data_IF_854808387647
#
_entry.id   IF_854808387647
#
_cell.length_a   1.000
_cell.length_b   1.000
_cell.length_c   1.000
_cell.angle_alpha   90.00
_cell.angle_beta   90.00
_cell.angle_gamma   90.00
#
_symmetry.space_group_name_H-M   'P 1'
#
loop_
_entity.id
_entity.type
_entity.pdbx_description
1 polymer ?
#
# COMPACT_ATOMS: atom_id res chain seq x y z
N UNK A 1 33.47 2.78 -8.20
CA UNK A 1 33.25 2.55 -6.43
C UNK A 1 31.94 2.79 -5.30
N UNK A 2 30.64 3.39 -6.12
CA UNK A 2 28.87 3.38 -5.43
C UNK A 2 28.52 2.61 -6.44
N UNK A 3 28.96 2.08 -7.72
CA UNK A 3 28.06 0.99 -8.67
C UNK A 3 28.36 -0.30 -8.49
N UNK A 4 29.03 -0.75 -7.62
CA UNK A 4 29.91 -2.08 -6.71
C UNK A 4 29.42 -2.29 -5.38
N UNK A 5 28.96 -1.00 -4.72
CA UNK A 5 28.21 -1.46 -3.57
C UNK A 5 26.66 -1.80 -3.21
N UNK A 6 25.71 -1.30 -4.63
CA UNK A 6 24.62 -1.34 -5.01
C UNK A 6 24.19 -3.20 -5.28
N UNK A 7 25.55 -3.41 -6.28
CA UNK A 7 25.62 -4.90 -6.42
C UNK A 7 25.41 -5.79 -5.18
N UNK A 8 25.87 -5.67 -4.12
CA UNK A 8 25.89 -6.44 -2.95
C UNK A 8 24.99 -6.04 -2.47
N UNK A 9 23.66 -5.13 -2.25
CA UNK A 9 22.59 -5.00 -1.26
C UNK A 9 21.04 -5.58 -2.04
N UNK A 10 21.61 -6.00 -3.45
CA UNK A 10 20.67 -7.45 -4.23
C UNK A 10 21.17 -8.24 -3.85
N UNK A 11 22.15 -9.11 -3.16
CA UNK A 11 22.82 -10.18 -2.83
C UNK A 11 21.67 -11.30 -2.49
N UNK A 12 20.73 -11.01 -1.52
CA UNK A 12 19.65 -11.91 -1.17
C UNK A 12 19.23 -12.36 -2.80
N UNK A 13 18.71 -11.58 -3.64
CA UNK A 13 17.90 -11.76 -5.12
C UNK A 13 18.85 -12.33 -6.13
N UNK A 14 20.24 -12.01 -5.71
CA UNK A 14 21.40 -13.13 -6.45
C UNK A 14 21.89 -13.98 -6.58
N UNK A 15 22.00 -14.53 -5.59
CA UNK A 15 22.78 -15.72 -4.94
C UNK A 15 21.55 -17.03 -4.72
N UNK A 16 20.65 -16.70 -5.13
CA UNK A 16 19.55 -17.94 -5.50
C UNK A 16 20.77 -18.79 -6.65
N UNK A 17 21.33 -19.67 -6.34
CA UNK A 17 22.03 -20.67 -7.06
C UNK A 17 20.85 -21.60 -8.15
N UNK A 18 20.85 -20.13 -9.30
CA UNK A 18 20.40 -21.21 -10.45
C UNK A 18 20.67 -22.22 -10.57
N UNK A 19 19.91 -23.56 -10.67
CA UNK A 19 20.22 -25.09 -11.13
C UNK A 19 20.90 -25.04 -12.23
N UNK A 20 21.94 -24.86 -12.85
CA UNK A 20 22.28 -24.54 -14.33
C UNK A 20 21.81 -25.43 -15.20
N UNK A 21 20.49 -26.77 -14.90
CA UNK A 21 20.32 -27.91 -15.46
C UNK A 21 19.02 -27.50 -16.09
N UNK A 22 18.00 -26.21 -15.45
CA UNK A 22 16.69 -26.41 -15.69
C UNK A 22 16.76 -25.19 -16.90
N UNK A 23 17.20 -25.79 -18.31
CA UNK A 23 16.54 -24.92 -19.29
C UNK A 23 15.91 -23.62 -19.23
N UNK A 24 16.25 -22.53 -19.52
CA UNK A 24 15.96 -21.25 -20.01
C UNK A 24 14.32 -20.49 -20.28
N UNK A 25 13.18 -21.63 -19.88
CA UNK A 25 12.16 -21.78 -20.37
C UNK A 25 11.69 -20.38 -19.64
N UNK A 26 11.23 -19.44 -20.34
CA UNK A 26 10.63 -18.15 -19.97
C UNK A 26 8.86 -18.50 -18.81
N UNK A 27 9.14 -18.45 -17.68
CA UNK A 27 7.76 -18.79 -16.79
C UNK A 27 6.60 -17.83 -17.36
N UNK A 28 5.83 -18.07 -17.13
CA UNK A 28 4.40 -17.13 -17.54
C UNK A 28 3.79 -17.49 -15.75
N UNK A 29 3.17 -16.28 -15.54
CA UNK A 29 1.85 -16.29 -14.51
C UNK A 29 1.04 -15.69 -14.81
N UNK A 30 -0.30 -16.24 -15.01
CA UNK A 30 -1.26 -15.41 -15.23
C UNK A 30 -2.52 -15.79 -14.16
N UNK A 31 -2.35 -14.35 -13.61
CA UNK A 31 -3.54 -14.15 -12.43
C UNK A 31 -4.82 -13.56 -12.73
N UNK A 32 -6.01 -13.20 -11.71
CA UNK A 32 -7.46 -12.35 -11.54
C UNK A 32 -6.41 -10.95 -11.24
N UNK A 33 -7.09 -10.11 -12.66
CA UNK A 33 -6.57 -8.46 -11.92
C UNK A 33 -6.49 -8.01 -11.07
N UNK A 34 -5.25 -7.59 -10.35
CA UNK A 34 -5.26 -7.62 -9.35
C UNK A 34 -5.96 -6.36 -8.64
N UNK A 35 -6.44 -5.64 -7.02
CA UNK A 35 -6.83 -4.31 -6.45
C UNK A 35 -5.18 -4.24 -5.47
N UNK A 36 -5.54 -2.83 -5.21
CA UNK A 36 -4.64 -2.15 -4.55
C UNK A 36 -5.66 -1.74 -3.46
N UNK A 37 -5.28 -2.33 -2.15
CA UNK A 37 -6.20 -1.90 -1.27
C UNK A 37 -5.57 -0.86 -0.34
N UNK A 38 -4.42 0.10 -0.94
CA UNK A 38 -3.95 1.03 -0.20
C UNK A 38 -3.34 1.86 -1.14
N UNK A 39 -3.78 3.06 -1.54
CA UNK A 39 -2.97 3.77 -3.05
C UNK A 39 -3.01 5.21 -2.63
N UNK A 40 -1.96 6.02 -2.75
CA UNK A 40 -1.82 7.57 -2.53
C UNK A 40 -1.88 7.94 -3.82
N UNK A 41 -2.95 8.56 -5.03
CA UNK A 41 -2.70 9.19 -6.08
C UNK A 41 -2.44 10.61 -6.17
N UNK A 42 -2.53 11.05 -5.06
CA UNK A 42 -2.67 12.78 -4.46
C UNK A 42 -3.79 13.24 -5.50
N UNK A 43 -3.10 14.55 -5.52
CA UNK A 43 -4.96 15.01 -6.50
C UNK A 43 -4.13 16.36 -7.41
N UNK A 44 -5.09 16.87 -7.96
CA UNK A 44 -5.12 17.70 -9.50
C UNK A 44 -3.94 17.03 -10.38
N UNK A 45 -2.83 18.14 -10.92
CA UNK A 45 -2.30 17.45 -11.51
C UNK A 45 -1.14 16.35 -11.75
N UNK A 46 -1.18 15.75 -10.24
CA UNK A 46 -0.38 14.70 -10.02
C UNK A 46 -1.14 13.87 -10.77
N UNK A 47 -2.38 13.61 -10.62
CA UNK A 47 -2.87 12.53 -10.92
C UNK A 47 -2.81 12.09 -12.84
N UNK A 48 -2.51 13.44 -13.44
CA UNK A 48 -2.00 12.66 -14.50
C UNK A 48 -0.90 11.76 -15.14
N UNK A 49 -0.03 11.80 -13.73
CA UNK A 49 1.20 10.81 -13.64
C UNK A 49 0.61 9.33 -13.20
N UNK A 50 -0.09 9.70 -12.09
CA UNK A 50 -0.37 8.59 -11.06
C UNK A 50 -1.35 7.71 -11.42
N UNK A 51 -2.71 8.00 -11.83
CA UNK A 51 -3.94 7.68 -12.26
C UNK A 51 -3.29 6.20 -13.34
N UNK A 52 -2.59 6.68 -14.49
CA UNK A 52 -2.54 5.74 -15.41
C UNK A 52 -1.54 4.82 -15.39
N UNK A 53 -0.70 4.97 -14.25
CA UNK A 53 0.32 3.87 -13.64
C UNK A 53 -0.28 2.83 -12.46
N UNK A 54 -1.39 3.76 -11.95
CA UNK A 54 -2.43 2.81 -11.06
C UNK A 54 -3.21 1.58 -12.02
N UNK A 55 -3.74 2.16 -12.84
CA UNK A 55 -4.70 1.66 -14.17
C UNK A 55 -4.41 1.06 -14.80
N UNK A 56 -2.87 0.73 -15.35
CA UNK A 56 -2.03 -0.40 -15.87
C UNK A 56 -2.22 -1.54 -15.48
N UNK A 57 -2.36 -1.23 -13.95
CA UNK A 57 -1.77 -2.83 -13.00
C UNK A 57 -3.06 -3.12 -12.34
N UNK A 58 -3.98 -2.03 -11.89
CA UNK A 58 -5.22 -2.17 -11.21
C UNK A 58 -6.43 -2.34 -11.46
N UNK A 59 -7.24 -3.72 -11.36
CA UNK A 59 -8.64 -2.85 -11.79
C UNK A 59 -9.26 -2.07 -10.61
N UNK A 60 -9.58 -2.49 -9.39
CA UNK A 60 -9.80 -1.50 -7.79
C UNK A 60 -8.21 -0.86 -7.14
N UNK A 61 -8.79 0.25 -6.48
CA UNK A 61 -7.78 0.46 -6.12
C UNK A 61 -8.28 1.48 -4.83
N UNK A 62 -8.26 1.65 -3.47
CA UNK A 62 -8.63 2.25 -2.37
C UNK A 62 -7.38 3.54 -2.25
N UNK A 63 -8.32 5.09 -2.57
CA UNK A 63 -7.56 6.40 -2.56
C UNK A 63 -7.68 6.72 -1.30
N UNK A 64 -6.98 6.62 -0.94
CA UNK A 64 -5.92 7.34 0.55
C UNK A 64 -6.65 8.93 0.55
N UNK A 65 -7.07 9.31 2.18
CA UNK A 65 -8.22 10.64 1.62
C UNK A 65 -7.13 11.76 2.69
N UNK A 66 -5.67 11.62 3.00
CA UNK A 66 -5.06 12.83 3.08
C UNK A 66 -4.56 13.84 2.32
N UNK A 67 -4.98 14.40 1.70
CA UNK A 67 -4.75 14.93 0.85
C UNK A 67 -4.99 16.82 1.72
N UNK A 68 -4.64 18.03 0.86
CA UNK A 68 -5.15 18.97 1.05
C UNK A 68 -5.82 19.91 0.50
N UNK A 69 -6.80 19.99 0.86
CA UNK A 69 -7.81 19.63 2.10
C UNK A 69 -7.78 18.15 1.92
N UNK A 70 -7.94 17.54 3.65
CA UNK A 70 -8.04 15.93 3.27
C UNK A 70 -9.99 15.82 2.71
N UNK A 71 -9.79 14.74 2.64
CA UNK A 71 -11.57 13.80 2.35
C UNK A 71 -12.32 13.56 3.20
N UNK A 72 -12.73 14.42 3.84
CA UNK A 72 -14.02 14.10 5.61
C UNK A 72 -14.85 13.74 5.21
N UNK A 73 -16.03 13.84 3.74
CA UNK A 73 -17.14 13.84 3.83
C UNK A 73 -17.58 13.31 2.30
N UNK A 74 -18.89 12.90 1.83
CA UNK A 74 -19.29 12.40 0.99
C UNK A 74 -18.98 13.31 -0.44
N UNK A 75 -19.13 14.41 -0.50
CA UNK A 75 -18.90 15.66 -1.57
C UNK A 75 -17.39 15.69 -2.32
N UNK A 76 -16.48 15.54 -0.44
CA UNK A 76 -15.34 15.66 -1.08
C UNK A 76 -14.65 14.48 -1.75
N UNK A 77 -15.69 13.24 -1.56
CA UNK A 77 -15.16 12.28 -1.89
C UNK A 77 -15.63 11.69 -3.21
N UNK A 78 -17.04 12.54 -3.70
CA UNK A 78 -17.24 12.71 -4.92
C UNK A 78 -16.28 13.16 -5.81
N UNK A 79 -16.19 14.64 -5.49
CA UNK A 79 -15.26 15.31 -6.26
C UNK A 79 -14.11 14.77 -6.50
N UNK A 80 -13.65 14.13 -5.55
CA UNK A 80 -12.34 13.48 -5.63
C UNK A 80 -11.95 13.00 -6.77
N UNK A 81 -12.94 11.35 -6.53
CA UNK A 81 -13.26 10.27 -7.42
C UNK A 81 -13.51 11.19 -9.23
N UNK A 82 -14.54 11.89 -8.97
CA UNK A 82 -14.61 12.53 -10.42
C UNK A 82 -13.13 13.06 -11.14
N UNK A 83 -12.31 13.71 -10.32
CA UNK A 83 -10.87 14.38 -10.95
C UNK A 83 -10.34 13.18 -11.13
N UNK A 84 -10.31 11.99 -10.70
CA UNK A 84 -9.77 10.97 -10.75
C UNK A 84 -9.93 9.78 -12.16
N UNK A 85 -11.19 10.36 -12.27
CA UNK A 85 -12.16 9.50 -13.71
C UNK A 85 -11.31 10.37 -15.04
N UNK A 86 -11.46 11.86 -14.36
CA UNK A 86 -11.04 12.91 -15.69
C UNK A 86 -10.04 13.07 -16.10
N UNK A 87 -8.86 12.38 -15.82
CA UNK A 87 -7.39 11.95 -15.57
C UNK A 87 -7.46 10.87 -16.15
N UNK A 88 -7.76 9.79 -15.90
CA UNK A 88 -8.17 8.34 -16.17
C UNK A 88 -8.70 8.34 -18.20
N UNK A 89 -9.91 9.10 -18.38
CA UNK A 89 -10.47 9.52 -19.36
C UNK A 89 -9.74 10.21 -21.03
N UNK A 90 -8.41 11.38 -19.79
CA UNK A 90 -7.68 11.73 -20.67
C UNK A 90 -6.31 10.70 -20.67
N UNK A 91 -6.03 9.91 -20.08
CA UNK A 91 -5.09 8.88 -20.27
C UNK A 91 -5.26 7.94 -21.65
N UNK A 92 -3.49 7.80 -21.92
CA UNK A 92 -3.68 7.04 -23.58
C UNK A 92 -4.01 5.18 -23.18
N UNK A 93 -4.37 4.96 -21.83
CA UNK A 93 -4.76 3.67 -21.22
C UNK A 93 -5.64 3.15 -22.70
N UNK A 94 -6.10 2.07 -22.59
CA UNK A 94 -7.38 1.18 -23.66
C UNK A 94 -8.42 1.51 -23.51
N UNK A 95 -9.37 0.84 -23.84
CA UNK A 95 -10.88 1.85 -23.74
C UNK A 95 -11.17 0.71 -22.61
N UNK A 96 -10.90 -0.73 -22.58
CA UNK A 96 -10.78 -1.98 -22.30
C UNK A 96 -10.12 -1.15 -20.47
N UNK A 97 -9.28 -0.74 -20.44
CA UNK A 97 -8.74 -0.49 -19.10
C UNK A 97 -8.94 0.89 -18.64
N UNK A 98 -9.79 1.71 -19.12
CA UNK A 98 -10.34 2.54 -18.62
C UNK A 98 -11.96 2.24 -18.15
N UNK A 99 -12.03 1.30 -18.42
CA UNK A 99 -13.99 0.99 -18.15
C UNK A 99 -13.62 0.05 -17.25
N UNK A 100 -13.15 -0.54 -16.79
CA UNK A 100 -12.41 -1.60 -15.47
C UNK A 100 -11.67 -0.98 -14.46
N UNK A 101 -11.42 0.29 -14.69
CA UNK A 101 -10.60 0.89 -13.47
C UNK A 101 -11.79 1.41 -12.39
N UNK A 102 -11.79 1.25 -11.23
CA UNK A 102 -12.80 1.74 -10.66
C UNK A 102 -12.10 2.23 -8.89
N UNK A 103 -12.25 3.60 -8.83
CA UNK A 103 -11.01 4.08 -7.55
C UNK A 103 -12.13 4.27 -6.57
N UNK A 104 -12.13 3.51 -5.28
CA UNK A 104 -13.14 3.44 -4.38
C UNK A 104 -12.03 4.38 -3.22
N UNK A 105 -13.58 4.87 -2.92
CA UNK A 105 -12.75 6.45 -2.02
C UNK A 105 -12.85 6.11 -0.11
N UNK A 106 -12.32 6.77 0.29
CA UNK A 106 -12.25 6.30 2.18
C UNK A 106 -12.50 7.76 2.68
N UNK A 107 -12.69 7.60 3.75
CA UNK A 107 -13.00 8.80 4.81
C UNK A 107 -12.20 9.48 5.26
N UNK A 108 -11.66 10.45 5.18
CA UNK A 108 -10.47 10.54 6.67
C UNK A 108 -11.38 11.10 7.98
N UNK A 109 -10.67 10.04 8.46
CA UNK A 109 -11.44 10.09 10.51
C UNK A 109 -10.88 11.30 10.54
N UNK A 110 -11.44 11.94 11.47
CA UNK A 110 -11.06 13.46 12.56
C UNK A 110 -11.83 13.51 13.64
N UNK A 111 -11.24 14.22 14.64
CA UNK A 111 -11.91 14.00 16.02
C UNK A 111 -13.22 14.54 15.77
N UNK A 112 -13.82 15.29 14.54
CA UNK A 112 -15.28 16.01 14.12
C UNK A 112 -15.88 14.91 13.46
N UNK A 113 -15.61 13.80 12.83
CA UNK A 113 -16.51 12.96 12.70
C UNK A 113 -17.55 12.19 13.25
N UNK A 114 -19.31 12.00 12.46
CA UNK A 114 -19.90 11.54 13.39
C UNK A 114 -20.28 10.62 12.39
N UNK A 115 -21.23 9.45 13.43
CA UNK A 115 -22.23 8.45 13.17
C UNK A 115 -22.89 8.76 12.02
N UNK A 116 -23.31 9.80 11.42
CA UNK A 116 -24.00 10.06 10.28
C UNK A 116 -23.13 10.23 9.13
N UNK A 117 -22.25 10.60 9.09
CA UNK A 117 -21.13 11.05 8.40
C UNK A 117 -20.89 9.14 7.74
N UNK A 118 -20.33 8.46 9.13
CA UNK A 118 -20.64 6.98 8.61
C UNK A 118 -21.68 6.15 7.82
N UNK A 119 -22.96 6.75 8.39
CA UNK A 119 -23.91 6.35 7.79
C UNK A 119 -23.86 6.68 6.39
N UNK A 120 -23.68 8.10 6.19
CA UNK A 120 -23.72 8.76 4.57
C UNK A 120 -22.81 7.47 3.51
N UNK A 121 -21.50 7.77 3.91
CA UNK A 121 -20.52 6.80 3.48
C UNK A 121 -20.85 5.44 3.21
N UNK A 122 -21.58 5.01 3.98
CA UNK A 122 -21.82 3.20 3.94
C UNK A 122 -22.99 3.07 2.55
N UNK A 123 -23.75 4.04 2.77
CA UNK A 123 -24.94 4.11 1.78
C UNK A 123 -24.50 4.97 0.39
N UNK A 124 -23.36 5.28 0.04
CA UNK A 124 -22.74 6.26 -0.61
C UNK A 124 -22.56 5.49 -2.33
N UNK A 125 -22.44 4.16 -2.06
CA UNK A 125 -21.58 3.45 -3.22
C UNK A 125 -20.19 3.46 -3.21
N UNK A 126 -20.06 4.12 -2.99
CA UNK A 126 -18.32 4.82 -3.97
C UNK A 126 -17.74 4.61 -2.61
N UNK A 127 -17.61 4.86 -1.02
CA UNK A 127 -16.98 4.79 -0.01
C UNK A 127 -16.96 3.66 0.21
N UNK A 128 -15.55 3.07 0.59
CA UNK A 128 -15.14 1.53 0.92
C UNK A 128 -14.78 1.74 2.30
N UNK A 129 -14.33 2.22 3.05
CA UNK A 129 -13.86 2.33 4.47
C UNK A 129 -13.46 3.69 4.78
N UNK A 130 -12.91 3.90 5.90
CA UNK A 130 -12.78 5.00 6.46
C UNK A 130 -11.23 4.68 7.13
N UNK A 131 -10.39 6.07 6.93
CA UNK A 131 -9.11 5.85 7.71
C UNK A 131 -8.84 6.62 8.57
N UNK A 132 -8.18 5.79 9.51
CA UNK A 132 -7.75 6.12 10.35
C UNK A 132 -6.21 6.69 10.78
N UNK A 133 -5.94 8.23 10.91
CA UNK A 133 -4.26 8.84 11.15
C UNK A 133 -4.53 9.05 12.29
N UNK A 134 -3.66 8.51 13.43
CA UNK A 134 -3.31 9.35 14.51
C UNK A 134 -2.67 10.45 13.94
N UNK A 135 -2.76 11.84 14.94
CA UNK A 135 -2.52 12.99 14.32
C UNK A 135 -1.39 12.91 14.39
N UNK A 136 -0.34 13.98 13.19
CA UNK A 136 1.27 13.59 12.44
C UNK A 136 1.97 12.55 12.88
N UNK A 137 1.49 11.59 12.59
CA UNK A 137 2.31 10.40 12.25
C UNK A 137 2.74 9.81 10.71
N UNK A 138 2.15 10.44 9.89
CA UNK A 138 2.80 11.08 8.54
C UNK A 138 2.18 12.03 7.40
N UNK A 139 2.62 12.10 6.55
CA UNK A 139 2.30 12.77 5.16
C UNK A 139 1.15 13.86 5.57
N UNK A 140 0.45 14.70 5.86
CA UNK A 140 -0.83 15.65 5.39
C UNK A 140 -1.57 14.98 6.77
N UNK A 141 -1.37 14.32 8.33
CA UNK A 141 -2.27 13.53 8.72
C UNK A 141 -2.43 14.78 10.43
N UNK A 142 -1.87 15.57 10.40
CA UNK A 142 -2.14 16.90 10.97
C UNK A 142 -3.67 17.15 11.81
N UNK A 143 -4.44 16.45 10.92
CA UNK A 143 -6.12 16.79 10.86
C UNK A 143 -6.45 15.43 11.63
N UNK A 144 -5.61 14.20 11.67
CA UNK A 144 -6.26 13.34 12.39
C UNK A 144 -6.69 12.85 13.87
N UNK A 145 -6.90 11.92 14.24
CA UNK A 145 -7.39 11.88 15.75
C UNK A 145 -6.34 12.30 16.57
N UNK A 146 -6.98 12.75 17.34
CA UNK A 146 -5.79 12.87 19.07
C UNK A 146 -6.24 12.06 19.93
N UNK A 147 -7.86 11.53 19.97
CA UNK A 147 -8.48 10.85 21.27
C UNK A 147 -8.84 9.77 20.55
N UNK A 148 -8.91 8.69 20.51
CA UNK A 148 -9.08 7.55 20.25
C UNK A 148 -10.44 7.28 20.97
N UNK A 149 -10.96 8.16 22.48
CA UNK A 149 -11.95 7.44 22.73
C UNK A 149 -13.18 8.27 22.74
N UNK A 150 -12.61 9.79 21.91
CA UNK A 150 -13.74 10.41 21.04
C UNK A 150 -14.37 9.34 19.68
N UNK A 151 -14.21 8.97 19.69
CA UNK A 151 -14.27 8.12 18.27
C UNK A 151 -15.11 7.07 18.33
N UNK A 152 -15.90 6.87 19.68
CA UNK A 152 -16.49 5.56 20.28
C UNK A 152 -18.30 5.24 19.30
N UNK A 153 -18.85 6.67 19.16
CA UNK A 153 -19.82 7.09 18.81
C UNK A 153 -19.88 6.75 16.85
N UNK A 154 -18.53 6.99 16.53
CA UNK A 154 -18.26 6.23 15.34
C UNK A 154 -17.67 5.05 14.67
N UNK A 155 -17.32 4.39 15.73
CA UNK A 155 -16.73 2.87 16.00
C UNK A 155 -17.85 1.97 15.55
N UNK A 156 -19.07 2.44 16.60
CA UNK A 156 -20.41 1.98 16.94
C UNK A 156 -21.03 1.68 15.67
N UNK A 157 -21.06 3.20 14.43
CA UNK A 157 -21.58 3.24 13.10
C UNK A 157 -20.78 2.12 12.56
N UNK A 158 -19.57 2.52 12.68
CA UNK A 158 -18.43 1.17 11.75
C UNK A 158 -18.87 0.02 11.39
N UNK A 159 -19.42 -0.35 12.28
CA UNK A 159 -19.40 -1.79 13.22
C UNK A 159 -20.88 -2.12 12.74
N UNK A 160 -21.23 -1.37 12.73
CA UNK A 160 -23.18 -1.59 12.68
C UNK A 160 -23.82 -1.60 10.87
N UNK A 161 -22.94 -0.56 10.19
CA UNK A 161 -23.04 -0.78 8.70
C UNK A 161 -21.97 -1.16 7.89
N UNK A 162 -20.67 -2.17 8.69
CA UNK A 162 -19.98 -3.32 8.08
C UNK A 162 -18.84 -2.48 7.61
N UNK A 163 -18.77 -0.98 7.86
CA UNK A 163 -17.49 -0.26 7.15
C UNK A 163 -16.66 -0.12 7.57
N UNK A 164 -15.22 -1.21 6.92
CA UNK A 164 -14.25 -1.17 7.49
C UNK A 164 -13.26 -0.14 8.23
N UNK A 165 -12.86 -0.11 9.44
CA UNK A 165 -11.52 0.92 10.05
C UNK A 165 -10.48 0.26 9.14
N UNK A 166 -9.60 1.81 8.48
CA UNK A 166 -7.84 1.35 8.09
C UNK A 166 -7.27 2.11 9.08
N UNK A 167 -6.30 1.27 9.62
CA UNK A 167 -5.53 2.10 10.31
C UNK A 167 -4.46 2.34 9.94
N UNK A 168 -3.61 3.20 10.36
CA UNK A 168 -2.11 3.48 10.51
C UNK A 168 -1.94 3.46 11.63
N UNK A 169 -1.44 2.16 11.53
CA UNK A 169 -1.24 1.73 13.19
C UNK A 169 0.77 2.26 13.69
N UNK A 170 0.45 3.28 13.72
CA UNK A 170 1.76 3.87 14.68
C UNK A 170 0.89 4.96 16.10
N UNK A 171 1.70 4.77 17.77
CA UNK A 171 1.65 5.60 17.46
C UNK A 171 2.40 7.30 17.51
N UNK A 172 2.33 8.35 17.76
CA UNK A 172 3.16 9.59 17.43
C UNK A 172 3.71 9.93 18.97
N UNK A 173 3.44 9.79 20.45
CA UNK A 173 4.65 9.99 21.24
C UNK A 173 6.42 10.29 20.92
N UNK A 174 6.28 11.20 21.49
CA UNK A 174 8.02 11.73 20.94
C UNK A 174 8.98 10.67 21.26
N UNK A 175 8.71 9.87 22.68
CA UNK A 175 9.73 9.40 24.20
C UNK A 175 9.27 8.18 22.96
N UNK A 176 8.57 7.71 21.81
CA UNK A 176 8.73 6.23 21.28
C UNK A 176 9.52 6.36 20.63
N UNK A 177 10.57 5.13 20.30
CA UNK A 177 11.47 5.41 18.71
C UNK A 177 10.79 4.51 17.75
N UNK A 178 10.90 5.29 16.87
CA UNK A 178 10.00 5.06 15.59
C UNK A 178 9.68 3.63 15.28
N UNK A 179 11.34 3.05 15.53
CA UNK A 179 10.91 1.58 15.58
C UNK A 179 9.68 0.48 16.19
N UNK A 180 9.39 1.39 17.29
CA UNK A 180 8.70 0.84 18.45
C UNK A 180 7.55 1.11 18.44
N UNK A 181 7.07 2.09 17.36
CA UNK A 181 5.71 2.92 17.20
C UNK A 181 4.31 1.70 17.05
N UNK A 182 5.08 1.08 16.24
CA UNK A 182 3.53 -0.03 15.34
C UNK A 182 3.48 -0.73 16.70
N UNK A 183 4.61 -1.09 17.05
CA UNK A 183 4.20 -2.72 18.44
C UNK A 183 3.25 -1.38 19.49
N UNK A 184 3.99 -0.65 19.93
CA UNK A 184 3.32 0.30 20.86
C UNK A 184 1.67 0.90 20.39
N UNK A 185 1.53 0.70 19.55
CA UNK A 185 0.07 0.90 18.68
C UNK A 185 -1.10 -0.03 19.21
N UNK A 186 -0.36 -1.43 19.01
CA UNK A 186 -1.43 -2.61 19.00
C UNK A 186 -1.55 -2.78 20.09
N UNK A 187 -0.45 -2.43 21.22
CA UNK A 187 -0.70 -3.02 22.79
C UNK A 187 -1.65 -2.15 23.87
N UNK A 188 -0.90 -0.33 22.54
CA UNK A 188 -2.13 0.60 23.68
C UNK A 188 -3.44 0.80 23.38
N UNK A 189 -3.37 0.73 21.65
CA UNK A 189 -4.72 1.46 21.40
C UNK A 189 -5.75 0.13 20.57
N UNK A 190 -5.34 -0.22 19.70
CA UNK A 190 -5.80 -1.25 18.62
C UNK A 190 -6.37 -2.61 19.94
N UNK A 191 -5.86 -3.25 20.72
CA UNK A 191 -5.81 -4.30 21.41
C UNK A 191 -7.63 -3.77 22.29
N UNK A 192 -7.30 -2.48 23.14
CA UNK A 192 -8.35 -1.85 23.59
C UNK A 192 -9.68 -1.40 22.59
N UNK A 193 -9.79 -1.19 21.16
CA UNK A 193 -10.33 -0.91 20.25
C UNK A 193 -11.24 -2.28 19.69
N UNK A 194 -10.52 -3.37 19.74
CA UNK A 194 -10.90 -4.52 19.19
C UNK A 194 -11.89 -5.23 20.38
N UNK A 195 -11.33 -5.55 21.84
CA UNK A 195 -11.83 -5.72 23.14
C UNK A 195 -13.48 -4.81 23.15
N UNK A 196 -13.59 -3.19 22.78
CA UNK A 196 -14.76 -3.09 22.54
C UNK A 196 -15.31 -3.00 21.34
N UNK A 197 -15.05 -2.89 20.34
CA UNK A 197 -15.91 -3.58 19.03
C UNK A 197 -15.76 -5.23 18.15
N UNK A 198 -16.00 -5.68 18.66
CA UNK A 198 -15.08 -7.44 18.37
C UNK A 198 -15.72 -8.08 17.20
N UNK A 199 -16.60 -7.07 16.68
CA UNK A 199 -17.26 -7.55 15.00
C UNK A 199 -17.04 -6.45 13.81
N UNK A 200 -16.13 -5.40 14.19
CA UNK A 200 -15.47 -4.13 13.64
C UNK A 200 -14.41 -5.25 12.81
N UNK A 201 -15.11 -4.72 11.35
CA UNK A 201 -13.82 -5.01 10.18
C UNK A 201 -12.73 -4.24 10.39
N UNK A 202 -11.45 -4.47 10.77
CA UNK A 202 -10.19 -3.50 10.54
C UNK A 202 -9.52 -3.94 10.34
N UNK A 203 -8.68 -2.67 8.91
CA UNK A 203 -7.18 -3.57 8.22
C UNK A 203 -6.49 -2.84 8.44
N UNK A 204 -5.31 -3.79 9.46
CA UNK A 204 -4.33 -3.01 10.05
C UNK A 204 -3.07 -2.61 8.91
N UNK A 205 -3.08 -1.49 8.11
CA UNK A 205 -2.19 -1.05 6.94
C UNK A 205 -0.67 -1.04 6.90
N UNK A 206 -0.04 -1.53 5.99
CA UNK A 206 0.88 -0.97 5.14
C UNK A 206 1.82 -1.82 6.68
N UNK A 207 1.90 -2.91 7.26
CA UNK A 207 2.43 -3.67 8.89
C UNK A 207 3.95 -3.74 8.15
N UNK A 208 4.55 -3.70 9.43
CA UNK A 208 6.37 -3.53 9.42
C UNK A 208 6.77 -4.14 10.46
N UNK A 209 6.49 -4.99 11.07
CA UNK A 209 6.67 -6.05 12.10
C UNK A 209 6.22 -7.05 12.65
N UNK A 210 6.98 -8.30 13.22
CA UNK A 210 6.71 -9.31 13.32
C UNK A 210 5.87 -9.24 14.19
N UNK A 211 5.57 -8.35 15.44
CA UNK A 211 4.38 -8.22 16.51
C UNK A 211 2.86 -7.84 15.70
N UNK A 212 3.29 -7.22 14.37
CA UNK A 212 1.74 -6.82 13.91
C UNK A 212 1.30 -7.98 12.97
N UNK A 213 2.13 -8.90 12.64
CA UNK A 213 1.57 -9.96 11.70
C UNK A 213 1.20 -11.67 12.66
N UNK A 214 2.14 -11.29 13.49
CA UNK A 214 1.32 -12.00 14.43
C UNK A 214 -0.10 -11.85 15.17
N UNK A 215 -0.10 -10.49 15.98
CA UNK A 215 -1.37 -9.90 16.07
C UNK A 215 -2.41 -10.35 15.06
N UNK A 216 -2.41 -10.08 13.96
CA UNK A 216 -3.45 -9.87 13.52
C UNK A 216 -3.75 -11.96 13.04
N UNK A 217 -2.37 -12.50 12.97
CA UNK A 217 -2.79 -14.02 13.14
C UNK A 217 -3.60 -14.58 14.18
N UNK A 218 -3.27 -14.24 15.74
CA UNK A 218 -4.42 -14.44 16.44
C UNK A 218 -5.74 -13.94 16.37
N UNK A 219 -6.30 -12.86 15.86
CA UNK A 219 -7.33 -12.09 15.61
C UNK A 219 -8.33 -12.72 15.02
N UNK A 220 -9.65 -12.82 14.84
CA UNK A 220 -10.69 -13.39 13.79
C UNK A 220 -10.77 -12.39 12.80
N UNK A 221 -11.18 -13.21 11.69
CA UNK A 221 -11.15 -12.99 10.43
C UNK A 221 -11.88 -11.82 10.12
N UNK A 222 -12.24 -10.80 11.05
CA UNK A 222 -12.74 -8.96 10.72
C UNK A 222 -11.49 -8.37 11.02
N UNK A 223 -10.70 -9.16 11.07
CA UNK A 223 -8.81 -8.27 11.81
C UNK A 223 -7.90 -8.74 9.96
N UNK A 224 -7.61 -7.88 9.01
CA UNK A 224 -6.40 -8.34 7.90
C UNK A 224 -5.54 -7.07 7.86
N UNK A 225 -4.87 -7.49 7.27
CA UNK A 225 -3.46 -6.37 7.08
C UNK A 225 -3.08 -6.33 5.73
N UNK A 226 -2.65 -4.80 5.04
CA UNK A 226 -1.94 -4.95 4.16
C UNK A 226 -0.33 -5.15 3.80
N UNK A 227 0.21 -5.48 3.25
CA UNK A 227 1.69 -5.46 3.24
C UNK A 227 2.10 -4.42 2.05
N UNK A 228 2.93 -4.19 1.90
CA UNK A 228 4.00 -3.03 0.87
C UNK A 228 4.93 -3.99 0.06
N UNK A 229 5.10 -3.39 -1.29
CA UNK A 229 6.27 -4.02 -2.07
C UNK A 229 7.70 -4.00 -1.21
N UNK A 230 7.91 -2.73 -0.66
CA UNK A 230 9.07 -2.01 0.03
C UNK A 230 9.30 -2.79 1.77
N UNK A 231 7.46 -3.31 2.57
CA UNK A 231 8.20 -3.88 3.15
C UNK A 231 8.64 -5.12 3.12
N UNK A 232 8.53 -5.49 1.93
CA UNK A 232 8.68 -7.10 1.90
C UNK A 232 10.18 -7.14 1.31
N UNK A 233 10.31 -6.25 0.39
CA UNK A 233 11.99 -6.35 0.00
C UNK A 233 13.14 -6.05 0.26
N UNK A 234 12.66 -4.81 1.40
CA UNK A 234 13.42 -4.06 1.93
C UNK A 234 13.77 -4.18 3.55
N UNK A 235 14.89 -3.81 4.18
CA UNK A 235 15.07 -3.39 5.45
C UNK A 235 15.81 -2.17 5.93
N UNK A 236 15.65 -1.93 6.49
CA UNK A 236 16.33 -0.70 7.48
C UNK A 236 18.09 -0.02 6.96
N UNK A 237 18.73 -1.27 6.44
CA UNK A 237 19.93 -1.05 6.18
C UNK A 237 20.02 -0.30 4.94
N UNK A 238 18.83 -0.90 4.24
CA UNK A 238 18.72 -0.47 2.48
C UNK A 238 18.45 1.19 2.53
N UNK A 239 17.88 1.92 3.98
CA UNK A 239 18.14 3.39 3.64
C UNK A 239 19.01 4.11 4.33
N UNK A 240 19.66 2.99 5.44
CA UNK A 240 20.80 3.73 6.19
C UNK A 240 22.30 3.34 5.71
N UNK A 241 22.39 2.19 4.93
CA UNK A 241 23.70 1.69 5.03
C UNK A 241 24.14 2.11 3.37
N UNK A 242 25.55 2.60 3.85
CA UNK A 242 26.37 3.45 2.71
C UNK A 242 26.02 4.79 2.41
N UNK A 243 25.00 5.65 3.63
CA UNK A 243 24.22 6.78 2.86
C UNK A 243 22.67 7.11 2.83
N UNK A 244 22.44 7.91 3.60
CA UNK A 244 20.95 7.86 3.62
C UNK A 244 20.50 8.00 1.72
N UNK A 245 19.77 6.99 2.02
CA UNK A 245 18.43 6.88 0.22
C UNK A 245 16.85 7.41 0.45
N UNK A 246 17.25 8.44 0.48
CA UNK A 246 15.70 9.44 0.49
C UNK A 246 14.41 8.59 -0.24
N UNK A 247 14.54 8.00 -1.33
CA UNK A 247 13.72 7.25 -1.88
C UNK A 247 12.90 5.80 -1.27
N UNK A 248 14.09 5.46 -0.29
CA UNK A 248 13.36 4.00 0.60
C UNK A 248 12.83 4.88 1.74
N UNK A 249 12.88 6.05 2.22
CA UNK A 249 12.26 6.65 3.16
C UNK A 249 10.91 6.90 3.26
N UNK A 250 9.86 5.71 4.19
CA UNK A 250 9.07 5.67 4.01
C UNK A 250 7.81 5.68 5.65
N UNK A 251 6.43 6.02 5.54
CA UNK A 251 6.28 5.73 7.42
C UNK A 251 4.92 4.88 7.26
N UNK A 252 4.79 3.76 7.99
CA UNK A 252 5.80 3.37 8.95
C UNK A 252 7.48 2.79 7.81
N UNK A 253 8.51 3.34 9.10
CA UNK A 253 9.80 3.03 8.30
C UNK A 253 9.94 1.59 8.25
N UNK A 254 10.64 1.31 7.45
CA UNK A 254 11.32 -0.03 7.20
C UNK A 254 12.11 -0.19 8.64
N UNK A 255 11.44 -1.99 9.25
CA UNK A 255 12.13 -2.03 10.14
C UNK A 255 13.85 -3.45 10.11
N UNK A 256 14.04 -3.93 11.06
CA UNK A 256 15.03 -4.81 11.05
C UNK A 256 14.44 -6.04 9.65
N UNK A 257 15.66 -6.89 9.60
CA UNK A 257 15.67 -7.59 8.45
C UNK A 257 14.80 -9.05 8.93
N UNK A 258 14.57 -9.41 10.44
CA UNK A 258 13.95 -9.99 11.02
C UNK A 258 12.63 -10.17 10.76
N UNK A 259 12.12 -8.66 11.29
CA UNK A 259 10.48 -8.37 10.67
C UNK A 259 10.43 -8.45 9.21
N UNK A 260 10.94 -8.16 8.64
CA UNK A 260 11.57 -8.22 6.93
C UNK A 260 10.78 -9.51 6.53
N UNK A 261 11.59 -10.62 7.24
CA UNK A 261 11.70 -11.83 6.59
C UNK A 261 10.43 -12.60 7.17
N UNK A 262 9.48 -11.63 8.14
CA UNK A 262 8.22 -12.74 8.73
C UNK A 262 6.76 -11.70 7.76
N UNK A 263 7.60 -10.61 7.43
CA UNK A 263 6.29 -10.32 6.68
C UNK A 263 5.97 -11.06 5.36
N UNK A 264 7.32 -11.41 4.79
CA UNK A 264 7.40 -11.98 4.11
C UNK A 264 6.85 -13.44 3.86
N UNK A 265 7.28 -14.20 4.84
CA UNK A 265 6.35 -15.29 4.81
C UNK A 265 5.07 -15.42 4.98
N UNK A 266 4.49 -14.66 5.87
CA UNK A 266 3.02 -14.47 6.05
C UNK A 266 2.28 -13.73 4.73
N UNK A 267 2.95 -12.67 4.13
CA UNK A 267 2.03 -12.74 2.73
C UNK A 267 2.71 -13.70 1.45
N UNK A 268 3.37 -14.90 1.78
CA UNK A 268 3.26 -16.08 0.99
C UNK A 268 2.44 -17.03 1.64
N UNK A 269 2.01 -17.43 2.54
CA UNK A 269 1.46 -18.17 3.20
C UNK A 269 -0.08 -18.70 2.86
N UNK A 270 -0.28 -17.69 1.93
CA UNK A 270 -1.59 -17.94 1.25
C UNK A 270 -2.69 -17.88 2.22
N UNK A 271 -1.93 -17.07 3.59
CA UNK A 271 -3.64 -16.61 4.53
C UNK A 271 -3.79 -15.86 4.45
N UNK A 272 -5.69 -15.76 4.46
CA UNK A 272 -6.25 -14.61 3.68
C UNK A 272 -6.62 -13.28 4.14
N UNK A 273 -5.87 -13.25 5.55
CA UNK A 273 -5.98 -12.10 6.18
C UNK A 273 -4.74 -11.20 5.64
N UNK A 274 -4.00 -11.70 5.16
CA UNK A 274 -2.83 -10.44 4.43
C UNK A 274 -3.21 -10.39 2.76
N UNK A 275 -2.86 -8.93 2.00
CA UNK A 275 -3.69 -8.89 0.88
C UNK A 275 -2.59 -7.81 0.75
N UNK A 276 -2.53 -7.81 -0.50
CA UNK A 276 -1.96 -6.48 -1.63
C UNK A 276 -2.18 -5.17 -0.93
N UNK A 277 -1.77 -4.16 -0.48
CA UNK A 277 -1.82 -2.58 -0.37
C UNK A 277 -0.12 -1.70 -0.70
N UNK A 278 -0.38 -1.36 -1.43
CA UNK A 278 1.05 -1.10 -2.12
C UNK A 278 1.68 0.49 -1.32
N UNK A 279 1.20 0.98 -0.64
CA UNK A 279 1.27 2.52 -0.52
C UNK A 279 1.78 3.31 -1.41
N UNK A 280 1.79 3.28 -2.27
CA UNK A 280 2.42 4.15 -3.64
C UNK A 280 2.26 5.76 -3.21
N UNK A 281 3.47 6.45 -2.67
CA UNK A 281 3.01 7.47 -2.19
C UNK A 281 4.06 8.59 -3.02
N UNK A 282 3.18 8.77 -4.21
CA UNK A 282 4.17 9.69 -4.92
C UNK A 282 4.85 11.50 -4.32
N UNK A 283 5.75 11.64 -4.46
CA UNK A 283 6.67 12.81 -4.25
C UNK A 283 7.60 13.63 -4.99
N UNK A 284 7.70 14.37 -5.57
CA UNK A 284 8.97 14.90 -6.09
C UNK A 284 10.05 15.07 -6.20
N UNK A 285 10.85 14.41 -6.79
CA UNK A 285 12.39 14.10 -6.61
C UNK A 285 12.65 15.34 -5.45
N UNK A 286 12.58 16.60 -6.01
CA UNK A 286 13.24 17.57 -4.94
C UNK A 286 12.74 18.30 -3.78
N UNK A 287 11.79 17.24 -2.95
CA UNK A 287 10.82 16.79 -2.22
C UNK A 287 11.28 16.03 -0.98
N UNK A 288 12.16 14.49 -1.33
CA UNK A 288 12.39 13.43 -1.27
C UNK A 288 13.46 13.62 -1.00
N UNK A 289 14.84 14.33 -1.66
CA UNK A 289 16.10 15.01 -1.68
C UNK A 289 16.30 15.99 -0.92
N UNK A 290 15.57 16.52 -0.24
CA UNK A 290 15.85 17.75 0.83
C UNK A 290 15.99 17.69 1.91
N UNK A 291 16.02 18.06 3.52
CA UNK A 291 16.28 17.96 4.91
C UNK A 291 14.69 17.25 5.19
N UNK A 292 13.75 17.31 4.59
CA UNK A 292 12.34 16.95 5.02
C UNK A 292 12.57 15.31 4.50
N UNK A 293 12.68 14.54 3.16
CA UNK A 293 12.85 13.53 2.96
C UNK A 293 11.64 12.60 2.65
N UNK A 294 10.77 14.27 2.83
CA UNK A 294 9.01 13.00 2.63
C UNK A 294 8.91 12.02 2.49
N UNK A 295 8.24 11.65 3.39
CA UNK A 295 8.08 9.90 3.67
C UNK A 295 6.75 9.41 2.73
N UNK A 296 7.29 8.35 1.98
CA UNK A 296 6.91 7.60 1.29
C UNK A 296 7.59 7.10 -0.17
N UNK A 297 7.40 5.84 -0.59
CA UNK A 297 7.95 4.95 -1.88
C UNK A 297 6.86 5.46 -3.10
N UNK A 298 6.98 5.57 -3.55
CA UNK A 298 6.57 5.50 -5.62
C UNK A 298 7.02 4.12 -5.61
N UNK A 299 5.91 3.07 -5.78
CA UNK A 299 5.66 1.95 -6.54
C UNK A 299 4.84 1.16 -7.21
N UNK A 300 3.58 2.31 -8.10
CA UNK A 300 2.91 1.61 -8.68
C UNK A 300 2.86 1.31 -9.60
N UNK A 301 3.57 2.40 -10.30
CA UNK A 301 3.85 1.84 -12.01
C UNK A 301 4.75 0.35 -12.04
N UNK A 302 5.25 0.16 -11.41
CA UNK A 302 6.11 -1.44 -10.93
C UNK A 302 5.67 -2.25 -10.21
N UNK A 303 4.36 -2.01 -9.61
CA UNK A 303 3.73 -3.06 -8.14
C UNK A 303 4.27 -4.30 -8.16
N UNK A 304 3.06 -4.80 -9.48
CA UNK A 304 3.16 -6.38 -9.95
C UNK A 304 4.48 -7.08 -10.00
N UNK A 305 5.35 -6.21 -10.97
CA UNK A 305 7.10 -6.91 -10.88
C UNK A 305 7.52 -6.63 -9.16
N UNK A 306 7.54 -5.58 -8.68
CA UNK A 306 8.30 -5.69 -6.86
C UNK A 306 7.33 -6.83 -6.53
N UNK A 307 6.42 -7.39 -6.45
CA UNK A 307 5.63 -8.69 -5.72
C UNK A 307 5.97 -9.41 -6.39
N UNK A 308 5.93 -9.91 -7.69
CA UNK A 308 6.42 -11.20 -7.99
C UNK A 308 7.41 -11.64 -7.89
N UNK A 309 8.62 -10.34 -7.69
CA UNK A 309 10.22 -10.24 -7.27
C UNK A 309 9.92 -11.03 -5.67
N UNK A 310 9.39 -10.75 -5.21
CA UNK A 310 9.59 -11.04 -3.53
C UNK A 310 9.31 -12.04 -3.33
N UNK A 311 7.49 -12.42 -3.81
CA UNK A 311 7.09 -14.16 -3.94
C UNK A 311 8.22 -15.10 -4.72
N UNK A 312 8.66 -15.01 -5.50
CA UNK A 312 9.51 -15.64 -6.42
C UNK A 312 10.90 -16.11 -5.88
N UNK A 313 11.13 -14.81 -4.46
CA UNK A 313 12.48 -14.90 -4.10
C UNK A 313 12.57 -16.16 -3.12
N UNK A 314 11.38 -16.65 -2.60
CA UNK A 314 11.16 -17.78 -1.65
C UNK A 314 10.62 -18.46 -2.01
N UNK A 315 10.73 -18.73 -3.31
CA UNK A 315 9.96 -20.19 -4.08
C UNK A 315 7.90 -20.20 -4.05
N UNK A 316 7.84 -18.98 -3.44
CA UNK A 316 5.93 -19.06 -3.43
C UNK A 316 5.57 -18.11 -4.55
N UNK A 317 6.05 -18.35 -5.68
CA UNK A 317 4.88 -17.13 -7.05
C UNK A 317 3.64 -17.50 -6.86
N UNK A 318 3.18 -18.89 -6.75
CA UNK A 318 2.41 -19.42 -7.10
C UNK A 318 1.06 -18.95 -5.89
N UNK A 319 1.24 -18.50 -5.04
CA UNK A 319 0.33 -17.85 -3.81
C UNK A 319 0.14 -15.89 -4.33
N UNK A 320 0.57 -15.25 -5.30
CA UNK A 320 0.46 -14.11 -5.72
C UNK A 320 -0.90 -13.96 -5.90
N UNK A 321 -1.45 -15.11 -7.14
CA UNK A 321 -2.53 -14.41 -7.12
C UNK A 321 -3.88 -14.25 -5.34
N UNK A 322 -3.45 -15.08 -4.83
CA UNK A 322 -4.47 -14.73 -3.37
C UNK A 322 -4.26 -13.91 -2.93
N UNK A 323 -2.94 -13.48 -2.64
CA UNK A 323 -2.59 -12.09 -1.80
C UNK A 323 -2.86 -10.88 -2.87
N UNK A 324 -2.92 -10.77 -4.31
CA UNK A 324 -2.96 -9.44 -4.89
C UNK A 324 -4.62 -9.62 -5.23
N UNK A 325 -5.26 -10.65 -5.68
CA UNK A 325 -6.39 -10.55 -6.78
C UNK A 325 -7.52 -11.18 -5.91
N UNK A 326 -7.44 -12.16 -4.48
CA UNK A 326 -8.81 -12.23 -4.23
C UNK A 326 -8.48 -11.95 -2.42
N UNK A 327 -7.87 -12.33 -1.43
CA UNK A 327 -7.83 -12.18 -0.21
C UNK A 327 -8.60 -10.86 -0.05
N UNK A 328 -8.32 -9.77 -0.37
CA UNK A 328 -8.64 -8.31 0.06
C UNK A 328 -9.81 -8.00 -1.04
N UNK A 329 -10.50 -8.78 -2.07
CA UNK A 329 -11.73 -8.90 -2.42
C UNK A 329 -12.58 -9.30 -1.64
N UNK A 330 -12.18 -10.71 -1.40
CA UNK A 330 -12.98 -11.26 -0.44
C UNK A 330 -13.08 -10.55 1.11
N UNK A 331 -12.59 -10.34 1.61
CA UNK A 331 -12.44 -9.78 3.33
C UNK A 331 -13.42 -8.14 3.13
N UNK A 332 -13.45 -7.17 1.96
CA UNK A 332 -13.92 -6.50 1.42
C UNK A 332 -15.50 -6.36 0.80
N UNK A 333 -15.97 -7.88 0.58
CA UNK A 333 -17.34 -8.59 0.15
C UNK A 333 -17.53 -8.07 -0.99
N UNK A 334 -16.54 -7.91 -1.88
CA UNK A 334 -16.79 -7.55 -3.85
C UNK A 334 -16.38 -8.72 -4.31
N UNK A 335 -17.10 -8.88 -5.16
CA UNK A 335 -16.70 -10.05 -6.50
C UNK A 335 -15.68 -9.93 -7.06
N UNK A 336 -14.18 -11.23 -7.52
CA UNK A 336 -13.41 -11.07 -8.20
C UNK A 336 -12.96 -10.07 -8.81
N UNK A 337 -12.35 -9.87 -10.11
CA UNK A 337 -12.60 -9.03 -11.24
C UNK A 337 -12.28 -10.45 -12.27
N UNK A 338 -13.08 -9.99 -13.50
CA UNK A 338 -13.13 -10.87 -14.20
C UNK A 338 -12.11 -11.08 -15.20
N UNK A 339 -11.49 -9.98 -15.26
CA UNK A 339 -9.91 -9.94 -16.08
C UNK A 339 -8.79 -10.49 -15.62
N UNK A 340 -7.66 -10.58 -16.37
CA UNK A 340 -6.26 -11.20 -16.39
C UNK A 340 -5.60 -10.35 -16.80
N UNK A 341 -3.75 -10.58 -15.77
CA UNK A 341 -2.89 -10.08 -16.30
C UNK A 341 -2.23 -11.33 -15.90
N UNK A 342 -0.59 -11.23 -17.31
CA UNK A 342 0.00 -11.95 -17.32
C UNK A 342 1.45 -11.72 -16.77
N UNK A 343 2.25 -12.37 -15.54
CA UNK A 343 3.24 -11.67 -15.74
C UNK A 343 4.39 -12.34 -16.09
N UNK A 344 5.38 -12.30 -16.67
CA UNK A 344 6.38 -12.96 -16.94
C UNK A 344 8.21 -12.96 -16.44
N UNK A 345 8.73 -13.94 -16.52
CA UNK A 345 10.08 -13.64 -15.74
C UNK A 345 11.13 -13.11 -17.00
N UNK A 346 10.77 -12.16 -17.69
CA UNK A 346 12.03 -11.60 -18.66
C UNK A 346 11.81 -9.97 -17.52
N UNK A 347 13.46 -10.08 -17.80
CA UNK A 347 13.75 -8.77 -16.94
C UNK A 347 13.15 -7.65 -17.75
N UNK A 348 13.03 -6.58 -16.70
CA UNK A 348 13.03 -5.10 -16.97
C UNK A 348 13.75 -4.63 -16.48
N UNK A 349 14.09 -3.30 -17.41
CA UNK A 349 14.46 -2.05 -16.61
C UNK A 349 13.82 -0.92 -16.11
N UNK A 350 13.60 -0.52 -14.44
CA UNK A 350 12.85 0.23 -13.97
C UNK A 350 13.21 1.65 -14.20
N UNK A 351 12.45 2.62 -15.26
CA UNK A 351 12.18 3.67 -15.20
C UNK A 351 13.19 4.72 -14.32
N UNK A 352 14.74 5.55 -14.74
CA UNK A 352 15.06 6.24 -14.13
C UNK A 352 14.15 6.95 -12.94
N UNK A 353 13.01 8.02 -14.00
CA UNK A 353 12.36 8.84 -13.42
C UNK A 353 11.12 8.90 -14.37
N UNK A 354 9.74 9.24 -13.72
CA UNK A 354 8.75 9.68 -14.48
C UNK A 354 8.35 10.84 -14.49
N UNK A 355 8.02 11.64 -15.72
CA UNK A 355 7.51 12.92 -15.28
C UNK A 355 6.35 13.43 -14.34
N UNK A 356 6.45 14.74 -13.53
CA UNK A 356 5.60 14.71 -12.62
C UNK A 356 5.22 15.89 -13.09
N UNK A 357 4.46 16.67 -12.27
CA UNK A 357 3.24 17.82 -12.35
C UNK A 357 4.80 19.22 -12.33
N UNK A 358 4.91 20.29 -13.28
CA UNK A 358 4.82 21.72 -13.25
C UNK A 358 6.88 21.66 -13.82
N UNK A 359 7.27 20.40 -14.11
CA UNK A 359 8.23 19.90 -14.55
C UNK A 359 9.43 19.53 -13.28
N UNK A 360 8.62 19.10 -12.46
CA UNK A 360 9.19 17.62 -11.92
C UNK A 360 9.76 16.77 -12.36
N UNK A 361 10.67 16.01 -11.69
CA UNK A 361 10.54 14.25 -11.82
C UNK A 361 10.03 13.50 -10.35
N UNK A 362 9.39 12.71 -10.53
CA UNK A 362 9.04 11.40 -9.65
C UNK A 362 9.98 10.31 -10.34
N UNK A 363 10.50 9.54 -8.81
CA UNK A 363 11.65 9.01 -9.00
C UNK A 363 11.33 7.34 -8.23
N UNK A 364 10.85 6.09 -9.29
CA UNK A 364 10.29 5.23 -8.83
C UNK A 364 11.30 4.29 -7.89
N UNK A 365 10.37 3.57 -6.83
CA UNK A 365 11.27 2.45 -6.00
C UNK A 365 11.85 1.83 -7.05
N UNK A 366 13.06 1.36 -6.43
CA UNK A 366 14.40 0.66 -7.38
C UNK A 366 14.71 1.34 -8.77
N UNK A 367 14.82 2.83 -8.90
CA UNK A 367 14.87 3.56 -10.64
C UNK A 367 16.45 2.87 -11.07
N UNK A 368 16.01 3.12 -12.22
CA UNK A 368 17.63 2.17 -12.87
C UNK A 368 17.83 0.85 -12.65
N UNK A 369 17.43 -0.12 -11.62
CA UNK A 369 17.74 -1.29 -11.46
C UNK A 369 17.05 -2.35 -12.30
N UNK A 370 16.81 -3.27 -12.56
CA UNK A 370 16.70 -4.36 -13.41
C UNK A 370 15.96 -5.04 -12.36
N UNK A 371 14.70 -5.40 -12.34
CA UNK A 371 13.39 -6.61 -11.66
C UNK A 371 13.55 -7.75 -13.01
N UNK A 372 13.63 -8.91 -12.44
CA UNK A 372 13.16 -10.53 -13.17
C UNK A 372 12.06 -10.63 -13.65
N UNK A 373 11.20 -9.82 -13.21
CA UNK A 373 9.58 -9.85 -13.65
C UNK A 373 9.17 -8.59 -14.47
N UNK A 374 8.16 -8.91 -15.29
CA UNK A 374 7.86 -8.19 -16.20
C UNK A 374 6.13 -7.80 -16.38
N UNK A 375 5.31 -6.94 -16.71
CA UNK A 375 4.06 -7.15 -17.01
C UNK A 375 3.88 -7.68 -18.55
N UNK A 376 3.67 -8.82 -19.01
CA UNK A 376 3.02 -9.13 -20.34
C UNK A 376 2.50 -8.20 -21.60
N UNK A 377 3.24 -7.72 -22.60
CA UNK A 377 2.82 -6.79 -23.36
C UNK A 377 1.57 -7.11 -23.49
#
# INVERSE_FOLDING_TARGET
MIAAQLDSLLLPYKDIERDDTMTDSIRELTLLQPDDWHIHLRDDKALATTVPHAAQSFNRVICMPNLVPPVKNIDAAQAYRERILQHLAASDLSAERKAAFDPRMTLYLTDQTTAQDIEMAAKSGIVQAVKLYPAGATTNSADGVTDINACVDVFEALEKYNLPLLLHGEVTHDHVDIFDREKRFLDEVLAQIIVKFPTMKIVLEHITTSDAADFVLEQGNQIAATITPQHLMFNRNHLLVGGIKPHFYCLPILKRESHQKVLLDVATSGNPKFFLGTDSAPHATNAKESACGCAGCYSAANALPLYATAFDSVGKIDKLEGFASRFGAQFYGLPLNGSTITLINTPMQVPTHYPYFDGASLKPLLAGETLPWSIKA
#
